data_IF_588182429338
#
_entry.id   IF_588182429338
#
_cell.length_a   1.000
_cell.length_b   1.000
_cell.length_c   1.000
_cell.angle_alpha   90.00
_cell.angle_beta   90.00
_cell.angle_gamma   90.00
#
_symmetry.space_group_name_H-M   'P 1'
#
loop_
_entity.id
_entity.type
_entity.pdbx_description
1 polymer ?
#
# COMPACT_ATOMS: atom_id res chain seq x y z
N UNK A 1 5.48 -11.18 -0.17
CA UNK A 1 4.33 -12.39 0.13
C UNK A 1 3.63 -13.19 -1.50
N UNK A 2 3.77 -14.48 -1.60
CA UNK A 2 3.11 -15.13 -2.49
C UNK A 2 1.81 -16.08 -2.07
N UNK A 3 1.44 -16.32 -3.12
CA UNK A 3 0.05 -17.66 -2.91
C UNK A 3 0.13 -18.65 -2.05
N UNK A 4 1.73 -18.97 -1.21
CA UNK A 4 1.73 -19.88 -0.49
C UNK A 4 1.99 -19.18 0.82
N UNK A 5 2.24 -18.18 1.20
CA UNK A 5 2.41 -17.46 2.73
C UNK A 5 1.47 -16.23 2.87
N UNK A 6 0.67 -16.25 2.10
CA UNK A 6 -0.50 -14.90 2.62
C UNK A 6 -1.55 -15.29 3.69
N UNK A 7 -1.26 -14.41 5.22
CA UNK A 7 -1.38 -14.38 5.92
C UNK A 7 -2.42 -13.48 6.43
N UNK A 8 -2.70 -11.97 5.19
CA UNK A 8 -3.56 -11.32 5.42
C UNK A 8 -4.29 -11.48 4.05
N UNK A 9 -5.23 -10.77 4.23
CA UNK A 9 -6.79 -11.02 2.90
C UNK A 9 -5.92 -9.50 2.51
N UNK A 10 -5.89 -9.43 0.76
CA UNK A 10 -5.37 -8.06 0.24
C UNK A 10 -4.46 -7.69 0.37
N UNK A 11 -3.57 -8.53 0.64
CA UNK A 11 -1.84 -8.38 1.03
C UNK A 11 -1.16 -7.59 -0.35
N UNK A 12 -0.42 -6.48 -0.12
CA UNK A 12 0.45 -6.38 -1.24
C UNK A 12 1.88 -7.07 -1.53
N UNK A 13 2.04 -7.47 -2.86
CA UNK A 13 2.45 -8.38 -3.52
C UNK A 13 3.65 -7.68 -4.07
N UNK A 14 3.19 -6.92 -4.88
CA UNK A 14 4.38 -5.73 -5.35
C UNK A 14 5.42 -4.64 -4.18
N UNK A 15 4.97 -5.00 -2.66
CA UNK A 15 5.89 -4.48 -2.37
C UNK A 15 6.54 -5.40 -1.15
N UNK A 16 8.07 -6.00 -0.82
CA UNK A 16 8.66 -6.17 0.11
C UNK A 16 8.53 -5.32 1.66
N UNK A 17 8.56 -5.86 2.50
CA UNK A 17 8.85 -4.84 4.00
C UNK A 17 9.68 -5.62 4.41
N UNK A 18 10.32 -4.03 4.91
CA UNK A 18 11.44 -4.56 6.47
C UNK A 18 11.10 -3.58 7.59
N UNK A 19 11.23 -3.84 8.57
CA UNK A 19 10.67 -3.54 9.88
C UNK A 19 12.14 -3.25 10.73
N UNK A 20 11.53 -2.23 11.56
CA UNK A 20 12.90 -1.97 13.09
C UNK A 20 11.83 -0.98 13.92
N UNK A 21 12.38 -1.30 15.62
CA UNK A 21 12.02 -0.79 16.22
C UNK A 21 13.45 0.09 16.75
N UNK A 22 12.98 1.32 16.99
CA UNK A 22 14.12 2.19 16.78
C UNK A 22 13.47 3.18 18.19
N UNK A 23 15.09 3.09 19.47
CA UNK A 23 15.28 4.37 20.39
C UNK A 23 15.39 5.70 19.85
N UNK A 24 14.15 6.61 19.79
CA UNK A 24 14.70 7.80 19.48
C UNK A 24 14.61 9.06 20.72
N UNK A 25 14.70 8.71 21.98
CA UNK A 25 14.96 9.66 22.91
C UNK A 25 15.47 10.60 22.77
N UNK A 26 16.86 10.67 22.41
CA UNK A 26 17.54 11.66 21.87
C UNK A 26 17.18 12.36 20.29
N UNK A 27 18.13 11.53 19.48
CA UNK A 27 17.12 11.28 17.97
C UNK A 27 17.99 10.26 17.50
N UNK A 28 17.18 9.83 16.47
CA UNK A 28 17.82 8.75 15.45
C UNK A 28 17.28 9.61 13.96
N UNK A 29 18.62 9.36 13.34
CA UNK A 29 18.27 9.21 11.48
C UNK A 29 18.19 8.34 10.57
N UNK A 30 17.18 8.72 9.53
CA UNK A 30 16.62 7.34 8.74
C UNK A 30 16.67 8.39 7.29
N UNK A 31 17.76 7.15 6.51
CA UNK A 31 17.61 7.21 5.30
C UNK A 31 17.09 6.31 4.09
N UNK A 32 17.14 6.82 3.23
CA UNK A 32 17.32 5.65 1.86
C UNK A 32 18.12 6.16 0.69
N UNK A 33 18.77 5.14 0.38
CA UNK A 33 19.81 5.47 -0.81
C UNK A 33 18.87 6.10 -2.51
N UNK A 34 19.12 7.05 -2.91
CA UNK A 34 18.27 7.52 -4.16
C UNK A 34 18.23 6.06 -5.20
N UNK A 35 16.79 6.21 -5.44
CA UNK A 35 17.19 4.97 -6.59
C UNK A 35 15.70 5.59 -7.34
N UNK A 36 15.43 4.89 -8.40
CA UNK A 36 13.90 5.63 -9.09
C UNK A 36 13.13 4.71 -8.85
N UNK A 37 13.31 3.35 -7.97
CA UNK A 37 12.16 2.41 -7.95
C UNK A 37 11.60 2.74 -6.79
N UNK A 38 10.78 2.58 -6.42
CA UNK A 38 9.50 3.21 -5.27
C UNK A 38 10.11 1.93 -3.79
N UNK A 39 10.44 3.14 -3.03
CA UNK A 39 10.62 2.70 -1.46
C UNK A 39 10.14 3.62 -0.56
N UNK A 40 9.37 2.94 -0.07
CA UNK A 40 9.32 4.42 1.69
C UNK A 40 9.51 3.66 2.70
N UNK A 41 9.90 4.85 4.23
CA UNK A 41 10.11 3.77 5.06
C UNK A 41 9.18 5.28 5.87
N UNK A 42 7.72 4.54 6.64
CA UNK A 42 6.86 5.12 7.75
C UNK A 42 7.27 5.05 8.61
N UNK A 43 7.57 6.38 9.36
CA UNK A 43 8.06 6.02 11.14
C UNK A 43 6.67 5.78 11.76
N UNK A 44 6.18 5.57 12.52
CA UNK A 44 5.02 4.97 13.48
C UNK A 44 5.57 5.44 14.78
N UNK A 45 4.81 6.11 15.72
CA UNK A 45 4.87 5.98 16.77
C UNK A 45 3.84 4.92 17.90
N UNK A 46 4.49 5.12 19.43
CA UNK A 46 3.14 4.16 19.99
C UNK A 46 2.21 3.93 19.97
N UNK A 47 1.36 5.51 19.41
CA UNK A 47 -0.16 5.70 19.40
C UNK A 47 -0.66 4.97 18.00
N UNK A 48 0.09 4.99 16.82
CA UNK A 48 -0.09 4.71 15.61
C UNK A 48 -0.08 5.89 14.63
N UNK A 49 0.82 7.22 15.36
CA UNK A 49 0.70 8.07 14.32
C UNK A 49 2.17 8.26 13.56
N UNK A 50 1.78 8.59 12.32
CA UNK A 50 2.76 8.62 11.60
C UNK A 50 3.73 9.94 11.65
N UNK A 51 4.85 9.87 12.07
CA UNK A 51 5.88 10.84 12.33
C UNK A 51 6.19 11.45 11.51
N UNK A 52 6.97 10.34 10.38
CA UNK A 52 7.30 11.18 9.50
C UNK A 52 7.82 9.75 8.50
N UNK A 53 8.08 10.30 6.65
CA UNK A 53 7.89 9.41 5.71
C UNK A 53 8.98 9.99 4.86
N UNK A 54 10.01 8.81 4.76
CA UNK A 54 11.60 8.43 3.93
C UNK A 54 10.74 8.60 2.51
N UNK A 55 11.53 8.54 1.63
CA UNK A 55 11.91 8.33 0.36
C UNK A 55 12.84 8.12 -0.46
N UNK A 56 13.32 7.77 -1.76
CA UNK A 56 14.68 7.87 -2.06
C UNK A 56 15.57 8.81 -2.28
N UNK A 57 16.57 9.16 -1.84
CA UNK A 57 17.48 9.97 -1.79
C UNK A 57 17.53 10.80 -0.58
N UNK A 58 16.26 10.88 0.49
CA UNK A 58 15.82 11.70 1.53
C UNK A 58 16.47 10.93 2.58
N UNK A 59 17.02 11.92 3.86
CA UNK A 59 17.37 11.72 4.99
C UNK A 59 16.28 12.25 6.14
N UNK A 60 15.91 11.71 7.26
CA UNK A 60 15.02 12.71 8.33
C UNK A 60 15.81 12.15 9.37
N UNK A 61 15.28 13.31 10.41
CA UNK A 61 15.59 12.83 11.96
C UNK A 61 14.29 13.19 12.50
N UNK A 62 14.03 12.07 13.56
CA UNK A 62 13.40 12.13 14.30
C UNK A 62 13.93 11.72 15.45
N UNK A 63 13.03 12.86 17.05
CA UNK A 63 12.94 12.90 18.00
C UNK A 63 11.67 12.43 18.98
N UNK A 64 12.14 12.27 20.35
CA UNK A 64 11.56 12.05 21.13
C UNK A 64 10.60 13.20 21.26
N UNK A 65 10.62 14.74 21.04
CA UNK A 65 9.85 15.24 21.14
C UNK A 65 8.91 15.88 19.90
N UNK A 66 8.96 14.71 18.68
CA UNK A 66 8.36 14.96 17.78
C UNK A 66 7.20 13.60 17.81
N UNK A 67 7.13 12.78 18.28
CA UNK A 67 6.07 11.56 18.90
C UNK A 67 4.96 12.20 19.89
N UNK A 68 3.93 11.47 19.30
CA UNK A 68 3.02 11.39 20.90
C UNK A 68 2.66 11.06 21.85
N UNK A 69 3.51 9.72 21.93
CA UNK A 69 3.79 8.96 22.99
C UNK A 69 4.73 7.90 22.75
N UNK A 70 5.49 7.51 23.77
CA UNK A 70 6.70 6.53 23.43
C UNK A 70 8.10 7.45 23.79
N UNK A 71 9.02 6.69 23.79
CA UNK A 71 10.62 6.89 23.18
C UNK A 71 10.90 6.38 22.01
N UNK A 72 10.05 5.02 21.47
CA UNK A 72 10.41 4.31 20.29
C UNK A 72 9.38 4.54 19.10
N UNK A 73 10.35 4.76 18.05
CA UNK A 73 9.37 4.48 16.52
C UNK A 73 9.33 3.22 15.90
N UNK A 74 8.17 2.73 15.61
CA UNK A 74 7.95 1.12 14.40
C UNK A 74 8.70 2.38 13.32
N UNK A 75 9.71 1.43 12.22
CA UNK A 75 9.95 1.69 10.74
C UNK A 75 9.11 0.28 10.04
N UNK A 76 8.18 1.00 9.11
CA UNK A 76 7.87 0.29 8.40
C UNK A 76 8.31 0.60 6.78
N UNK A 77 9.12 -0.27 6.60
CA UNK A 77 10.01 0.29 5.44
C UNK A 77 8.64 -0.88 4.27
N UNK A 78 8.69 -0.32 3.22
CA UNK A 78 8.43 -0.74 2.03
C UNK A 78 9.07 -0.06 0.66
N UNK A 79 9.37 -1.72 -0.30
CA UNK A 79 10.37 -1.77 -1.80
C UNK A 79 9.26 -2.33 -2.49
N UNK A 80 9.44 -2.09 -3.85
CA UNK A 80 9.27 -2.29 -4.95
C UNK A 80 9.51 -3.77 -5.10
N UNK A 81 8.93 -4.65 -5.48
CA UNK A 81 9.21 -5.66 -6.51
C UNK A 81 9.76 -5.74 -8.37
N UNK A 82 9.19 -4.40 -8.86
CA UNK A 82 9.30 -4.28 -10.19
C UNK A 82 10.33 -4.39 -11.22
N UNK A 83 11.56 -3.99 -10.00
CA UNK A 83 13.10 -4.45 -11.19
C UNK A 83 13.45 -5.59 -10.44
N UNK A 84 12.88 -5.90 -10.21
CA UNK A 84 12.93 -7.89 -9.73
C UNK A 84 13.16 -7.93 -7.77
N UNK A 85 12.74 -9.41 -7.41
CA UNK A 85 13.84 -9.58 -5.94
C UNK A 85 14.96 -9.15 -5.94
N UNK A 86 15.76 -9.34 -6.38
CA UNK A 86 16.89 -8.95 -6.27
C UNK A 86 17.83 -7.35 -5.59
N UNK A 87 17.53 -6.86 -7.11
CA UNK A 87 17.47 -5.44 -6.42
C UNK A 87 16.53 -4.85 -5.46
N UNK A 88 15.41 -4.97 -5.62
CA UNK A 88 14.62 -5.09 -4.05
C UNK A 88 15.69 -5.27 -2.83
N UNK A 89 16.13 -6.26 -2.66
CA UNK A 89 16.80 -6.82 -1.43
C UNK A 89 18.00 -5.74 -1.29
N UNK A 90 18.89 -5.60 -2.36
CA UNK A 90 19.96 -4.69 -2.74
C UNK A 90 19.38 -3.35 -1.86
N UNK A 91 18.35 -2.52 -2.60
CA UNK A 91 17.62 -1.16 -2.23
C UNK A 91 17.80 -1.52 -0.28
N UNK A 92 16.97 -2.66 -0.03
CA UNK A 92 16.73 -2.89 1.64
C UNK A 92 18.09 -2.73 2.48
N UNK A 93 19.12 -3.47 1.51
CA UNK A 93 20.38 -3.59 2.25
C UNK A 93 21.03 -1.45 2.62
N UNK A 94 20.43 -1.53 1.37
CA UNK A 94 21.19 0.32 1.87
C UNK A 94 20.52 1.04 2.42
N UNK A 95 19.04 0.89 3.12
CA UNK A 95 18.65 1.83 4.55
C UNK A 95 19.67 1.53 5.31
N UNK A 96 19.19 2.57 6.04
CA UNK A 96 20.46 3.24 6.72
C UNK A 96 19.73 4.29 8.22
N UNK A 97 19.77 3.60 9.48
CA UNK A 97 19.15 4.23 10.50
C UNK A 97 20.31 4.24 11.61
N UNK A 98 20.46 5.96 11.88
CA UNK A 98 21.69 5.86 13.32
C UNK A 98 20.70 6.49 14.41
N UNK A 99 20.87 5.96 15.37
CA UNK A 99 20.43 6.29 16.66
C UNK A 99 21.44 6.90 17.60
N UNK A 100 21.17 7.97 18.40
CA UNK A 100 21.80 8.62 19.27
C UNK A 100 22.28 7.63 20.77
N UNK A 101 20.98 6.90 20.82
CA UNK A 101 20.48 6.05 21.99
C UNK A 101 20.16 4.72 21.79
N UNK A 102 20.33 3.80 22.28
CA UNK A 102 19.76 2.34 21.78
C UNK A 102 19.31 1.31 23.40
N UNK A 103 18.51 2.09 23.56
CA UNK A 103 17.53 1.56 25.05
C UNK A 103 16.37 0.45 24.21
N UNK A 104 16.73 -0.34 25.03
CA UNK A 104 15.54 -1.67 24.71
C UNK A 104 14.18 -1.17 24.62
N UNK A 105 12.95 -2.09 23.58
CA UNK A 105 11.77 -1.62 24.00
C UNK A 105 11.86 -2.44 24.45
N UNK A 106 10.30 -2.03 26.00
CA UNK A 106 10.13 -2.37 26.78
C UNK A 106 8.40 -2.17 26.44
N UNK A 107 7.71 -3.20 25.99
CA UNK A 107 6.45 -3.23 25.48
C UNK A 107 5.55 -2.72 27.09
N UNK A 108 4.12 -2.25 26.75
CA UNK A 108 3.15 -2.28 28.00
C UNK A 108 2.64 -3.17 28.05
N UNK A 109 2.30 -3.39 29.21
CA UNK A 109 1.56 -5.00 29.81
C UNK A 109 -0.01 -4.34 29.41
N UNK A 110 -0.47 -4.94 28.11
CA UNK A 110 -1.83 -4.96 28.84
C UNK A 110 -2.63 -6.43 28.55
N UNK A 111 -3.59 -6.20 29.72
CA UNK A 111 -4.91 -7.16 29.77
C UNK A 111 -5.23 -7.76 28.42
N UNK A 112 -5.02 -8.72 28.05
CA UNK A 112 -5.07 -9.49 26.61
C UNK A 112 -6.94 -9.19 26.04
N UNK A 113 -7.24 -10.16 27.55
CA UNK A 113 -8.79 -10.20 27.45
C UNK A 113 -9.32 -8.71 27.10
N UNK A 114 -8.98 -7.86 28.07
CA UNK A 114 -9.51 -6.39 27.19
C UNK A 114 -9.16 -6.00 26.00
N UNK A 115 -7.75 -6.16 25.41
CA UNK A 115 -7.04 -5.42 24.50
C UNK A 115 -8.43 -6.57 23.37
N UNK A 116 -8.78 -7.64 23.49
CA UNK A 116 -9.49 -8.30 22.63
C UNK A 116 -10.91 -8.15 22.40
N UNK A 117 -11.32 -7.73 23.71
CA UNK A 117 -12.55 -7.32 23.65
C UNK A 117 -13.21 -5.43 22.78
N UNK A 118 -12.01 -4.85 23.26
CA UNK A 118 -12.05 -3.67 22.39
C UNK A 118 -11.59 -3.67 21.44
N UNK A 119 -11.00 -4.71 20.50
CA UNK A 119 -10.65 -4.98 19.34
C UNK A 119 -11.70 -5.39 18.20
N UNK A 120 -12.66 -6.50 19.11
CA UNK A 120 -13.92 -6.47 18.55
C UNK A 120 -14.88 -5.93 18.34
N UNK A 121 -15.11 -5.21 19.45
CA UNK A 121 -16.25 -3.81 19.58
C UNK A 121 -15.93 -2.66 18.73
N UNK A 122 -14.31 -2.59 18.20
CA UNK A 122 -14.33 -1.72 16.91
C UNK A 122 -14.65 -2.46 15.66
N UNK A 123 -14.45 -3.69 15.77
CA UNK A 123 -14.38 -4.38 14.36
C UNK A 123 -15.85 -4.51 14.03
N UNK A 124 -16.81 -3.82 14.93
CA UNK A 124 -18.53 -3.98 14.62
C UNK A 124 -18.51 -2.46 13.62
N UNK A 125 -17.87 -1.94 13.86
CA UNK A 125 -17.81 -0.60 13.54
C UNK A 125 -16.98 -0.32 12.35
N UNK A 126 -16.45 -1.04 11.47
CA UNK A 126 -15.72 -1.35 10.22
C UNK A 126 -16.21 -0.48 9.41
N UNK A 127 -17.97 -0.42 9.09
CA UNK A 127 -18.69 -0.22 7.79
C UNK A 127 -18.59 1.65 8.32
N UNK A 128 -18.37 2.01 8.81
CA UNK A 128 -17.83 3.77 9.46
C UNK A 128 -16.76 4.19 8.90
N UNK A 129 -15.61 3.44 8.49
CA UNK A 129 -14.18 3.46 8.87
C UNK A 129 -14.13 4.38 7.44
N UNK A 130 -13.78 5.44 7.50
CA UNK A 130 -13.04 6.64 6.72
C UNK A 130 -11.55 6.40 6.78
N UNK A 131 -10.54 5.87 6.30
CA UNK A 131 -9.00 5.47 6.11
C UNK A 131 -8.31 6.76 5.47
N UNK A 132 -9.38 7.68 4.52
CA UNK A 132 -8.46 9.09 4.34
C UNK A 132 -8.86 9.97 4.87
N UNK A 133 -8.90 9.80 6.34
CA UNK A 133 -8.82 10.62 7.94
C UNK A 133 -8.57 10.01 9.10
N UNK A 134 -7.86 8.13 8.92
CA UNK A 134 -7.19 7.68 9.55
C UNK A 134 -6.26 7.62 10.03
N UNK A 135 -5.15 8.25 9.11
CA UNK A 135 -3.85 7.76 9.17
C UNK A 135 -3.51 9.25 8.29
N UNK A 136 -2.36 9.36 9.61
CA UNK A 136 -1.78 10.81 9.28
C UNK A 136 -0.88 11.46 10.99
N UNK A 137 -1.26 12.24 10.65
CA UNK A 137 -0.45 13.22 12.65
C UNK A 137 -2.06 13.74 13.55
N UNK A 138 -1.49 13.81 14.42
CA UNK A 138 -3.13 14.21 15.49
C UNK A 138 -3.60 14.84 14.57
N UNK A 139 -2.80 16.54 14.39
CA UNK A 139 -3.76 17.43 13.22
C UNK A 139 -4.52 16.94 12.06
N UNK A 140 -3.98 16.00 11.22
CA UNK A 140 -4.65 15.90 10.00
C UNK A 140 -5.35 14.39 10.18
N UNK A 141 -5.79 14.02 11.06
CA UNK A 141 -6.70 12.44 11.37
C UNK A 141 -8.05 13.33 12.10
N UNK A 142 -9.05 12.92 11.60
CA UNK A 142 -10.21 12.85 12.83
C UNK A 142 -9.86 11.43 14.01
N UNK A 143 -10.00 12.13 15.32
CA UNK A 143 -9.68 10.72 16.15
C UNK A 143 -10.80 9.49 16.39
N UNK A 144 -11.86 9.57 15.78
CA UNK A 144 -12.05 8.23 15.64
C UNK A 144 -12.01 7.73 14.67
N UNK A 145 -11.89 7.89 13.08
CA UNK A 145 -11.60 7.35 12.45
C UNK A 145 -9.98 6.68 12.47
N UNK A 146 -8.99 7.58 13.34
CA UNK A 146 -7.98 7.45 13.19
C UNK A 146 -7.54 5.67 14.53
N UNK A 147 -9.01 5.56 15.37
CA UNK A 147 -8.99 4.88 16.12
C UNK A 147 -9.38 3.23 15.27
N UNK A 148 -10.15 3.37 14.32
CA UNK A 148 -11.04 2.66 13.11
C UNK A 148 -10.10 2.01 12.60
N UNK A 149 -8.80 3.03 12.03
CA UNK A 149 -7.66 2.64 11.19
C UNK A 149 -6.32 2.31 11.85
N UNK A 150 -6.28 1.95 13.31
CA UNK A 150 -5.26 1.38 13.61
C UNK A 150 -5.65 0.11 14.00
N UNK A 151 -6.84 -0.44 14.45
CA UNK A 151 -7.95 -1.56 14.10
C UNK A 151 -7.74 -2.31 12.94
N UNK A 152 -8.16 -1.27 11.58
CA UNK A 152 -8.84 -2.21 11.07
C UNK A 152 -7.69 -2.45 9.57
N UNK A 153 -6.58 -1.61 9.30
CA UNK A 153 -5.87 -0.81 8.58
C UNK A 153 -4.25 -0.52 9.06
N UNK A 154 -3.93 -0.90 9.99
CA UNK A 154 -3.09 -1.28 10.63
C UNK A 154 -1.61 -0.87 9.79
N UNK A 155 -0.93 0.04 9.89
CA UNK A 155 0.35 0.63 9.56
C UNK A 155 0.54 1.37 8.11
N UNK A 156 -1.23 1.51 7.50
CA UNK A 156 -2.06 2.44 6.57
C UNK A 156 -1.34 3.56 6.11
N UNK A 157 -0.85 4.14 5.12
CA UNK A 157 0.20 5.35 4.80
C UNK A 157 -1.29 6.42 4.52
N UNK A 158 -1.30 7.32 5.02
CA UNK A 158 -2.10 8.62 4.67
C UNK A 158 -2.07 9.07 2.72
N UNK A 159 -3.28 9.42 3.40
CA UNK A 159 -3.91 10.04 1.57
C UNK A 159 -2.53 10.64 0.43
N UNK A 160 -2.32 11.44 1.02
CA UNK A 160 -0.96 12.09 0.78
C UNK A 160 0.11 11.07 -0.16
N UNK A 161 0.43 9.57 0.57
CA UNK A 161 1.40 8.86 0.30
C UNK A 161 0.81 7.68 -0.34
N UNK A 162 -0.05 7.17 -0.24
CA UNK A 162 -0.59 6.14 -0.59
C UNK A 162 -2.40 5.93 -0.80
N UNK A 163 -2.94 5.64 -2.27
CA UNK A 163 -4.32 5.29 -2.08
C UNK A 163 -4.83 3.80 -2.81
N UNK A 164 -5.78 3.47 -2.44
CA UNK A 164 -5.71 2.09 -3.21
C UNK A 164 -7.61 1.81 -3.79
N UNK A 165 -7.32 1.54 -4.97
CA UNK A 165 -8.85 1.17 -5.33
C UNK A 165 -9.18 0.06 -5.68
N UNK A 166 -10.37 -0.52 -5.36
CA UNK A 166 -10.66 -1.70 -6.08
C UNK A 166 -12.50 -1.85 -5.91
N UNK A 167 -12.55 -2.97 -7.02
CA UNK A 167 -14.11 -3.40 -7.41
C UNK A 167 -14.13 -4.94 -7.35
N UNK A 168 -15.62 -5.03 -7.60
CA UNK A 168 -15.67 -6.86 -7.51
C UNK A 168 -16.77 -6.63 -9.05
N UNK A 169 -16.53 -8.20 -10.16
CA UNK A 169 -16.43 -8.13 -10.79
C UNK A 169 -16.86 -10.04 -11.19
N UNK A 170 -17.82 -10.35 -12.39
CA UNK A 170 -17.63 -11.61 -12.47
C UNK A 170 -17.71 -11.48 -13.37
N UNK A 171 -16.16 -12.47 -13.53
CA UNK A 171 -15.67 -12.76 -15.45
C UNK A 171 -16.66 -13.04 -16.37
N UNK A 172 -16.52 -12.40 -17.81
CA UNK A 172 -17.11 -13.34 -18.79
C UNK A 172 -15.91 -13.71 -19.98
N UNK A 173 -14.88 -14.09 -18.94
CA UNK A 173 -13.55 -14.85 -19.75
C UNK A 173 -12.84 -13.88 -20.38
N UNK A 174 -13.14 -12.48 -21.18
CA UNK A 174 -12.42 -11.67 -21.79
C UNK A 174 -13.01 -10.19 -21.64
N UNK A 175 -12.59 -10.06 -20.68
CA UNK A 175 -12.61 -8.31 -19.86
C UNK A 175 -11.98 -7.24 -20.54
N UNK A 176 -12.08 -6.15 -20.17
CA UNK A 176 -11.32 -5.36 -20.00
C UNK A 176 -11.33 -4.08 -19.56
N UNK A 177 -10.32 -3.49 -18.54
CA UNK A 177 -10.42 -2.30 -18.42
C UNK A 177 -9.90 -1.22 -18.34
N UNK A 178 -9.90 -0.31 -18.69
CA UNK A 178 -9.37 0.96 -19.32
C UNK A 178 -8.89 2.39 -18.63
N UNK A 179 -7.73 2.39 -18.28
CA UNK A 179 -7.65 3.75 -17.42
C UNK A 179 -6.48 4.68 -18.06
N UNK A 180 -6.77 5.97 -17.21
CA UNK A 180 -5.68 7.23 -17.58
C UNK A 180 -4.61 6.33 -16.58
N UNK A 181 -3.14 7.07 -17.29
CA UNK A 181 -2.25 7.01 -16.31
C UNK A 181 -2.35 7.81 -15.03
N UNK A 182 -2.20 7.03 -14.11
CA UNK A 182 -2.53 7.90 -12.93
C UNK A 182 -1.52 8.86 -12.55
N UNK A 183 -2.35 9.94 -11.45
CA UNK A 183 -1.27 11.09 -11.18
C UNK A 183 -0.51 10.86 -9.95
N UNK A 184 0.68 10.44 -10.47
CA UNK A 184 1.79 10.16 -9.21
C UNK A 184 2.94 11.25 -9.43
N UNK A 185 3.48 11.01 -8.59
CA UNK A 185 5.11 12.04 -8.83
C UNK A 185 6.30 11.04 -9.07
N UNK A 186 6.33 10.66 -10.79
CA UNK A 186 6.85 9.77 -11.89
C UNK A 186 8.83 10.18 -11.25
N UNK A 187 8.71 11.91 -10.88
CA UNK A 187 9.95 12.28 -11.23
C UNK A 187 10.67 11.83 -9.69
N UNK A 188 9.91 11.42 -8.59
CA UNK A 188 10.39 11.51 -7.46
C UNK A 188 9.70 9.44 -6.97
N UNK A 189 9.73 8.92 -8.08
CA UNK A 189 9.59 7.10 -7.87
C UNK A 189 8.04 6.90 -7.52
N UNK A 190 7.43 7.53 -7.65
CA UNK A 190 5.92 7.32 -8.33
C UNK A 190 5.80 6.26 -8.55
N UNK A 191 4.54 5.36 -8.09
CA UNK A 191 4.89 3.84 -7.93
C UNK A 191 2.91 3.51 -8.20
N UNK A 192 2.25 2.69 -9.02
CA UNK A 192 1.55 1.88 -8.92
C UNK A 192 1.41 0.20 -9.77
N UNK A 193 0.64 -0.50 -9.12
CA UNK A 193 0.43 -1.69 -9.61
C UNK A 193 -1.27 -2.34 -9.38
N UNK A 194 -1.31 -2.89 -10.65
CA UNK A 194 -2.70 -3.14 -10.91
C UNK A 194 -3.13 -4.96 -10.55
N UNK A 195 -4.00 -5.12 -9.87
CA UNK A 195 -3.72 -6.35 -8.62
C UNK A 195 -5.57 -6.72 -8.90
N UNK A 196 -5.22 -8.12 -8.62
CA UNK A 196 -6.36 -9.01 -9.00
C UNK A 196 -6.30 -9.84 -7.84
N UNK A 197 -7.73 -10.39 -6.58
CA UNK A 197 -8.27 -11.47 -5.83
C UNK A 197 -8.97 -12.05 -6.01
N UNK A 198 -9.26 -13.40 -5.56
CA UNK A 198 -10.20 -13.84 -5.51
C UNK A 198 -11.31 -13.52 -4.96
N UNK A 199 -12.93 -13.91 -5.22
CA UNK A 199 -13.60 -13.66 -4.27
C UNK A 199 -13.65 -12.99 -2.60
N UNK A 200 -12.42 -13.77 -2.40
CA UNK A 200 -12.19 -13.96 -0.52
C UNK A 200 -11.50 -13.32 -0.33
N UNK A 201 -10.62 -11.64 -1.58
CA UNK A 201 -9.82 -11.19 -1.68
C UNK A 201 -7.84 -11.36 -1.21
N UNK A 202 -8.10 -13.28 -1.18
CA UNK A 202 -6.66 -13.79 -1.73
C UNK A 202 -6.03 -13.81 -2.90
N UNK A 203 -5.01 -14.16 -2.82
CA UNK A 203 -3.81 -14.13 -4.44
C UNK A 203 -3.98 -15.74 -4.37
N UNK A 204 -4.42 -16.04 -5.75
CA UNK A 204 -4.43 -17.23 -6.27
C UNK A 204 -4.02 -17.69 -7.27
N UNK A 205 -3.27 -16.82 -8.09
CA UNK A 205 -2.53 -16.99 -9.35
C UNK A 205 -1.22 -16.91 -9.09
N UNK A 206 -0.11 -17.41 -10.10
CA UNK A 206 1.10 -17.06 -9.58
C UNK A 206 1.28 -15.54 -10.54
N UNK A 207 0.58 -14.72 -11.40
CA UNK A 207 0.52 -13.37 -11.52
C UNK A 207 -0.60 -12.63 -11.46
N UNK A 208 -1.06 -12.37 -10.61
CA UNK A 208 -1.73 -12.20 -9.75
C UNK A 208 -2.12 -9.97 -9.74
N UNK A 209 -0.41 -9.65 -10.72
CA UNK A 209 -0.30 -8.33 -9.70
C UNK A 209 0.28 -7.86 -11.59
N UNK A 210 0.16 -6.68 -12.01
CA UNK A 210 0.74 -6.07 -12.89
C UNK A 210 1.26 -4.68 -12.29
N UNK A 211 3.20 -4.42 -12.25
CA UNK A 211 3.62 -3.48 -11.98
C UNK A 211 3.12 -2.34 -12.84
N UNK A 212 3.28 -1.03 -12.96
CA UNK A 212 2.87 0.45 -13.70
C UNK A 212 3.55 0.03 -14.63
N UNK A 213 5.20 0.11 -14.45
CA UNK A 213 6.30 -0.31 -15.38
C UNK A 213 6.54 -1.07 -16.44
N UNK A 214 5.94 -1.94 -16.32
CA UNK A 214 5.62 -3.32 -16.98
C UNK A 214 4.48 -2.81 -18.10
N UNK A 215 3.39 -1.98 -17.85
CA UNK A 215 2.10 -2.18 -18.70
C UNK A 215 2.21 -0.92 -20.00
N UNK A 216 2.18 -1.71 -21.34
CA UNK A 216 2.21 -1.43 -22.48
C UNK A 216 0.99 -0.20 -22.36
N UNK A 217 1.10 0.62 -22.95
CA UNK A 217 0.04 2.21 -23.32
C UNK A 217 -0.08 2.07 -24.61
N UNK A 218 -1.38 2.50 -25.25
CA UNK A 218 -2.36 2.79 -25.89
C UNK A 218 -1.17 3.92 -26.85
N UNK A 219 -2.13 4.03 -27.73
CA UNK A 219 -1.50 4.95 -28.70
C UNK A 219 -1.97 6.63 -28.13
N UNK A 220 -3.10 6.33 -27.46
CA UNK A 220 -4.35 7.88 -27.04
C UNK A 220 -3.27 7.87 -25.64
N UNK A 221 -1.92 7.20 -25.43
CA UNK A 221 -1.73 6.98 -23.94
C UNK A 221 -2.42 6.41 -22.72
N UNK A 222 -3.49 5.98 -22.84
CA UNK A 222 -4.22 5.08 -21.73
C UNK A 222 -3.41 3.91 -21.68
N UNK A 223 -4.04 3.17 -20.63
CA UNK A 223 -4.01 1.87 -20.50
C UNK A 223 -4.77 0.46 -20.37
N UNK A 224 -5.18 -0.15 -21.39
CA UNK A 224 -6.06 -1.27 -21.22
C UNK A 224 -5.33 -2.63 -20.38
N UNK A 225 -5.77 -3.28 -19.21
CA UNK A 225 -6.15 -4.16 -18.86
C UNK A 225 -6.65 -5.18 -18.96
N UNK A 226 -6.44 -6.36 -19.33
CA UNK A 226 -7.01 -7.36 -20.27
C UNK A 226 -7.35 -8.68 -18.66
N UNK A 227 -8.51 -9.03 -18.94
CA UNK A 227 -8.80 -10.20 -17.72
C UNK A 227 -9.94 -10.79 -18.38
N UNK A 228 -8.92 -11.93 -18.98
CA UNK A 228 -10.00 -13.27 -19.68
C UNK A 228 -8.86 -14.55 -19.47
N UNK A 229 -9.35 -15.46 -20.59
CA UNK A 229 -8.15 -16.84 -20.53
C UNK A 229 -7.95 -16.52 -21.66
N UNK A 230 -7.30 -17.78 -22.60
CA UNK A 230 -6.75 -17.50 -23.36
C UNK A 230 -7.13 -16.54 -24.81
N UNK A 231 -8.69 -16.74 -24.91
CA UNK A 231 -8.67 -15.25 -25.95
C UNK A 231 -8.10 -14.21 -25.38
N UNK A 232 -7.93 -13.90 -24.58
CA UNK A 232 -7.21 -12.61 -24.28
C UNK A 232 -5.44 -12.49 -24.15
N UNK A 233 -5.05 -13.96 -24.58
CA UNK A 233 -3.90 -14.42 -23.97
C UNK A 233 -2.94 -13.42 -25.28
N UNK A 234 -3.14 -12.95 -26.38
CA UNK A 234 -2.28 -12.21 -26.85
C UNK A 234 -2.67 -10.72 -27.21
N UNK A 235 -3.33 -10.40 -25.81
CA UNK A 235 -3.24 -8.87 -25.73
C UNK A 235 -2.32 -8.37 -24.62
N UNK A 236 -1.43 -7.12 -24.69
CA UNK A 236 -0.70 -6.74 -23.87
C UNK A 236 -2.04 -6.58 -22.22
N UNK A 237 -0.81 -6.63 -21.46
CA UNK A 237 -1.35 -6.43 -19.76
C UNK A 237 -2.51 -7.35 -19.63
N UNK A 238 -1.69 -8.23 -19.82
CA UNK A 238 -2.94 -9.47 -19.29
C UNK A 238 -2.78 -10.00 -17.43
N UNK A 239 -4.30 -10.17 -17.03
CA UNK A 239 -4.12 -10.70 -15.72
C UNK A 239 -5.33 -12.40 -16.20
N UNK A 240 -4.86 -13.60 -16.28
CA UNK A 240 -5.42 -14.18 -16.31
C UNK A 240 -6.60 -14.67 -15.46
N UNK A 241 -8.14 -14.85 -16.09
CA UNK A 241 -8.87 -14.97 -15.38
C UNK A 241 -9.99 -16.19 -16.01
N UNK A 242 -10.99 -16.85 -15.84
CA UNK A 242 -11.79 -17.65 -16.42
C UNK A 242 -13.74 -17.47 -15.87
N UNK A 243 -14.34 -17.70 -17.06
CA UNK A 243 -15.34 -17.28 -17.50
C UNK A 243 -16.11 -17.72 -16.05
N UNK A 244 -17.07 -16.55 -15.65
CA UNK A 244 -17.70 -16.88 -14.16
C UNK A 244 -17.23 -16.71 -12.87
N UNK A 245 -15.93 -16.69 -13.29
CA UNK A 245 -15.39 -16.16 -11.86
C UNK A 245 -15.60 -14.95 -11.35
N UNK A 246 -15.65 -14.95 -10.04
CA UNK A 246 -15.82 -13.92 -9.36
C UNK A 246 -14.36 -13.29 -8.74
N UNK A 247 -14.14 -11.89 -8.49
CA UNK A 247 -13.06 -11.59 -8.31
C UNK A 247 -13.03 -10.49 -7.88
N UNK A 248 -11.78 -9.70 -7.23
CA UNK A 248 -11.62 -8.34 -6.87
C UNK A 248 -11.06 -7.79 -7.52
N UNK A 249 -11.00 -6.75 -8.47
CA UNK A 249 -9.22 -5.89 -9.29
C UNK A 249 -9.71 -4.51 -8.75
N UNK A 250 -8.27 -3.81 -8.99
CA UNK A 250 -7.58 -2.89 -7.76
C UNK A 250 -6.82 -1.94 -8.48
N UNK A 251 -5.96 -0.96 -7.94
CA UNK A 251 -5.35 -0.52 -8.37
C UNK A 251 -4.53 0.52 -6.73
N UNK A 252 -3.58 0.10 -6.60
CA UNK A 252 -2.94 0.69 -5.51
C UNK A 252 -1.98 1.60 -6.51
N UNK A 253 -1.96 3.07 -5.44
CA UNK A 253 -1.56 4.14 -5.96
C UNK A 253 -0.45 4.91 -5.16
N UNK A 254 1.02 4.95 -5.09
CA UNK A 254 2.27 5.40 -4.10
C UNK A 254 3.06 7.07 -4.86
N UNK A 255 2.97 7.36 -3.78
CA UNK A 255 3.20 9.00 -4.29
C UNK A 255 2.40 9.35 -4.99
N UNK A 256 1.31 10.08 -4.72
CA UNK A 256 0.13 10.63 -5.59
C UNK A 256 0.79 12.33 -5.90
N UNK A 257 0.44 12.55 -6.68
CA UNK A 257 0.85 14.28 -7.12
C UNK A 257 0.39 15.09 -5.76
N UNK A 258 -1.43 14.44 -5.97
CA UNK A 258 -1.91 15.48 -5.01
C UNK A 258 -3.34 14.41 -4.26
N UNK A 259 -3.63 14.26 -3.12
CA UNK A 259 -4.54 13.37 -2.63
C UNK A 259 -6.16 13.29 -3.31
N UNK A 260 -6.13 14.82 -3.37
CA UNK A 260 -7.70 15.01 -4.09
C UNK A 260 -7.81 14.86 -5.53
N UNK A 261 -6.94 14.79 -6.08
CA UNK A 261 -6.60 14.41 -7.45
C UNK A 261 -6.89 13.06 -7.73
N UNK A 262 -6.18 12.44 -6.78
CA UNK A 262 -5.80 10.81 -6.75
C UNK A 262 -7.68 10.07 -6.40
N UNK A 263 -8.34 10.75 -5.28
CA UNK A 263 -9.59 10.44 -5.66
C UNK A 263 -10.83 10.82 -6.59
N UNK A 264 -10.66 12.08 -7.13
CA UNK A 264 -11.14 12.10 -8.36
C UNK A 264 -10.88 11.18 -9.64
N UNK A 265 -9.68 10.99 -9.37
CA UNK A 265 -8.80 9.18 -10.05
C UNK A 265 -9.92 8.72 -10.37
N UNK A 266 -10.44 8.03 -8.73
CA UNK A 266 -10.78 6.65 -8.59
C UNK A 266 -12.33 6.89 -8.80
N UNK A 267 -13.23 8.06 -8.83
CA UNK A 267 -14.16 8.60 -9.25
C UNK A 267 -14.75 8.44 -10.94
N UNK A 268 -13.69 8.81 -11.30
CA UNK A 268 -13.46 8.26 -12.91
C UNK A 268 -13.54 6.50 -13.25
N UNK A 269 -12.61 6.07 -12.60
CA UNK A 269 -12.31 4.44 -12.67
C UNK A 269 -13.45 3.99 -12.28
N UNK A 270 -14.50 4.09 -11.17
CA UNK A 270 -15.58 4.10 -10.78
C UNK A 270 -16.68 4.00 -11.89
N UNK A 271 -16.81 5.55 -12.42
CA UNK A 271 -17.39 5.48 -13.76
C UNK A 271 -17.23 4.50 -14.81
N UNK A 272 -16.07 3.76 -15.39
CA UNK A 272 -15.27 2.81 -15.96
C UNK A 272 -15.75 1.90 -15.76
N UNK A 273 -16.46 0.63 -15.16
CA UNK A 273 -15.90 -0.11 -14.92
C UNK A 273 -15.34 -0.98 -16.04
N UNK A 274 -14.85 -2.29 -15.37
CA UNK A 274 -14.38 -3.51 -16.76
C UNK A 274 -15.53 -3.59 -17.44
N UNK A 275 -15.10 -4.23 -19.32
CA UNK A 275 -16.32 -4.05 -19.68
C UNK A 275 -15.42 -5.41 -20.53
N UNK A 276 -17.16 -6.22 -20.71
CA UNK A 276 -16.79 -7.11 -21.48
C UNK A 276 -16.50 -6.71 -22.97
N UNK A 277 -15.47 -8.25 -23.64
CA UNK A 277 -14.89 -7.70 -25.20
C UNK A 277 -16.15 -8.93 -25.71
N UNK A 278 -16.46 -8.62 -26.67
CA UNK A 278 -16.98 -10.32 -27.71
C UNK A 278 -15.94 -10.27 -28.41
N UNK A 279 -15.01 -11.39 -28.01
CA UNK A 279 -14.27 -12.24 -28.85
C UNK A 279 -14.42 -12.72 -30.37
#
# INVERSE_FOLDING_TARGET
MNVDNQVIARSNVDLIHSYAVVDVTEEATFSLAASQEYQVAQIIDENHYIVDVVYPGQTRTVRRSDLTGGSHVYVLGRTTTAGGLERAHELQDLRTISAKTANPYISRDFDDASRQAVGEELETHAAEADFSKGFGTPQSTDPYQHLLAARLGWGGLSPEHAQYFQMFATSTGADVWTLEVPPLDYDHSGYFSIIKYDKLGRLYVAKAYLPGSDLVRNDDGTISVWFGDERVAGRPNVIETTQGEQFYYGIGLYQPLDAEQTRQYFDRLRARPLTPVQA
#
